data_IF_211394247279
#
_entry.id   IF_211394247279
#
_cell.length_a   1.000
_cell.length_b   1.000
_cell.length_c   1.000
_cell.angle_alpha   90.00
_cell.angle_beta   90.00
_cell.angle_gamma   90.00
#
_symmetry.space_group_name_H-M   'P 1'
#
loop_
_entity.id
_entity.type
_entity.pdbx_description
1 polymer ?
#
# COMPACT_ATOMS: atom_id res chain seq x y z
N UNK A 1 -1.00 1.03 5.40
CA UNK A 1 -0.07 -0.31 5.66
C UNK A 1 -0.88 -1.42 5.94
N UNK A 2 -0.13 -2.42 5.80
CA UNK A 2 -0.73 -3.78 5.59
C UNK A 2 0.22 -4.58 5.81
N UNK A 3 0.66 -4.98 6.90
CA UNK A 3 2.29 -5.30 7.55
C UNK A 3 3.16 -4.25 7.09
N UNK A 4 4.29 -4.25 6.71
CA UNK A 4 5.36 -3.53 6.56
C UNK A 4 5.52 -2.92 4.93
N UNK A 5 4.02 -3.30 4.36
CA UNK A 5 3.66 -2.36 3.47
C UNK A 5 2.54 -1.27 2.67
N UNK A 6 3.55 -0.19 2.71
CA UNK A 6 2.74 0.66 2.14
C UNK A 6 2.01 0.53 1.22
N UNK A 7 0.05 0.81 0.98
CA UNK A 7 -0.83 0.28 0.35
C UNK A 7 -1.94 1.55 0.44
N UNK A 8 -2.02 2.30 -0.28
CA UNK A 8 -3.27 3.15 -1.39
C UNK A 8 -4.08 2.59 -1.86
N UNK A 9 -5.64 3.07 -1.13
CA UNK A 9 -6.69 3.18 -1.89
C UNK A 9 -7.24 4.05 -3.33
N UNK A 10 -7.06 4.01 -4.76
CA UNK A 10 -7.17 4.93 -5.58
C UNK A 10 -8.55 4.75 -6.29
N UNK A 11 -9.63 5.70 -6.17
CA UNK A 11 -10.68 5.55 -7.24
C UNK A 11 -10.65 5.85 -8.49
N UNK A 12 -10.28 5.25 -9.65
CA UNK A 12 -9.92 5.92 -10.99
C UNK A 12 -11.34 6.37 -11.56
N UNK A 13 -11.23 7.04 -12.76
CA UNK A 13 -11.71 7.41 -13.44
C UNK A 13 -12.35 6.61 -14.05
N UNK A 14 -14.11 6.49 -14.26
CA UNK A 14 -14.75 5.56 -14.32
C UNK A 14 -15.31 4.00 -13.23
N UNK A 15 -14.76 5.21 -12.17
CA UNK A 15 -16.08 4.67 -10.69
C UNK A 15 -14.81 2.76 -9.97
N UNK A 16 -13.97 2.85 -10.50
CA UNK A 16 -13.47 1.36 -10.64
C UNK A 16 -12.55 1.22 -9.06
N UNK A 17 -12.52 0.98 -8.19
CA UNK A 17 -11.51 1.35 -7.13
C UNK A 17 -10.22 0.49 -7.48
N UNK A 18 -8.66 1.21 -7.67
CA UNK A 18 -7.68 0.27 -7.73
C UNK A 18 -7.02 0.55 -6.48
N UNK A 19 -6.14 -0.97 -6.13
CA UNK A 19 -5.12 -1.13 -4.73
C UNK A 19 -3.94 -0.48 -5.18
N UNK A 20 -2.83 0.66 -5.30
CA UNK A 20 -1.30 0.52 -5.31
C UNK A 20 -0.72 0.06 -3.62
N UNK A 21 -0.13 -1.01 -3.98
CA UNK A 21 1.30 -1.40 -3.14
C UNK A 21 2.71 -1.42 -3.31
N UNK A 22 3.21 -0.64 -2.33
CA UNK A 22 4.88 -0.21 -3.00
C UNK A 22 5.31 -1.50 -3.15
N UNK A 23 6.13 -1.58 -4.66
CA UNK A 23 7.14 -2.96 -4.66
C UNK A 23 8.51 -2.85 -4.45
N UNK A 24 8.84 -2.61 -3.28
CA UNK A 24 10.22 -2.52 -3.09
C UNK A 24 11.14 -2.59 -3.72
N UNK A 25 11.19 -4.07 -4.75
CA UNK A 25 11.85 -4.74 -5.77
C UNK A 25 12.23 -3.52 -7.39
N UNK A 26 11.18 -2.70 -7.36
CA UNK A 26 10.80 -1.96 -8.44
C UNK A 26 10.79 -0.60 -7.59
N UNK A 27 11.10 0.08 -6.75
CA UNK A 27 11.23 1.38 -5.70
C UNK A 27 9.67 2.34 -6.65
N UNK A 28 8.63 1.56 -7.06
CA UNK A 28 7.14 1.88 -7.39
C UNK A 28 5.90 1.48 -6.91
N UNK A 29 5.18 2.13 -6.92
CA UNK A 29 3.77 1.92 -6.80
C UNK A 29 3.29 0.67 -8.07
N UNK A 30 2.29 -0.10 -7.63
CA UNK A 30 1.74 -1.30 -8.54
C UNK A 30 0.44 -1.78 -7.91
N UNK A 31 -0.17 -1.98 -9.32
CA UNK A 31 -1.68 -2.64 -9.07
C UNK A 31 -1.75 -3.75 -8.64
N UNK A 32 -2.07 -4.45 -6.98
CA UNK A 32 -2.38 -5.28 -6.34
C UNK A 32 -3.35 -5.64 -5.63
N UNK A 33 -4.30 -6.46 -6.58
CA UNK A 33 -6.04 -6.25 -6.31
C UNK A 33 -6.13 -7.34 -4.47
N UNK A 34 -4.75 -8.36 -4.31
CA UNK A 34 -4.76 -9.12 -3.06
C UNK A 34 -4.88 -8.51 -2.16
N UNK A 35 -4.43 -7.28 -1.87
CA UNK A 35 -4.73 -6.42 -0.77
C UNK A 35 -5.52 -5.96 -0.64
N UNK A 36 -6.81 -5.94 -2.05
CA UNK A 36 -8.05 -5.26 -1.77
C UNK A 36 -8.88 -6.04 -0.22
N UNK A 37 -8.89 -7.80 -0.78
CA UNK A 37 -9.81 -8.62 0.56
C UNK A 37 -9.04 -8.55 2.00
N UNK A 38 -7.71 -8.12 1.83
CA UNK A 38 -6.90 -7.90 3.40
C UNK A 38 -7.59 -6.59 3.67
N UNK A 39 -7.79 -5.77 3.68
CA UNK A 39 -7.93 -4.21 3.80
C UNK A 39 -9.50 -4.35 3.87
N UNK A 40 -10.34 -5.52 3.32
CA UNK A 40 -11.92 -4.80 3.40
C UNK A 40 -12.49 -6.06 4.71
N UNK A 41 -11.46 -7.07 4.72
CA UNK A 41 -12.20 -7.83 5.99
C UNK A 41 -10.97 -8.23 6.91
N UNK A 42 -10.07 -7.16 6.86
CA UNK A 42 -8.68 -7.62 8.06
C UNK A 42 -9.09 -8.31 9.56
N UNK A 43 -9.32 -9.53 9.13
CA UNK A 43 -9.31 -10.52 10.42
C UNK A 43 -7.78 -11.21 10.88
N UNK A 44 -6.62 -10.41 10.44
CA UNK A 44 -5.24 -10.56 10.73
C UNK A 44 -4.66 -9.59 11.37
N UNK A 45 -5.57 -8.41 11.85
CA UNK A 45 -4.74 -6.69 12.36
C UNK A 45 -3.43 -7.02 11.68
N UNK A 46 -3.44 -7.29 10.37
CA UNK A 46 -2.18 -6.59 9.52
C UNK A 46 -2.57 -4.94 8.87
N UNK A 47 -3.70 -4.52 8.92
CA UNK A 47 -4.33 -3.53 8.38
C UNK A 47 -4.16 -2.15 9.69
N UNK A 48 -3.41 -1.33 9.31
CA UNK A 48 -3.23 -0.34 9.86
C UNK A 48 -3.32 1.06 9.31
N UNK A 49 -4.04 1.98 9.22
CA UNK A 49 -4.61 3.03 8.95
C UNK A 49 -3.46 3.87 9.61
N UNK A 50 -2.70 5.05 8.55
CA UNK A 50 -1.61 5.72 9.11
C UNK A 50 -1.39 7.46 8.79
N UNK A 51 -0.92 7.99 9.50
CA UNK A 51 -0.90 9.30 8.78
C UNK A 51 -0.41 9.20 7.02
N UNK A 52 -0.22 10.41 6.46
CA UNK A 52 0.39 10.47 4.89
C UNK A 52 1.72 10.90 5.69
N UNK A 53 2.33 11.26 6.35
CA UNK A 53 3.62 11.23 7.04
C UNK A 53 4.72 10.03 7.38
N UNK A 54 3.45 9.40 7.87
CA UNK A 54 4.10 7.52 8.77
C UNK A 54 3.85 6.81 7.11
N UNK A 55 3.45 7.22 6.43
CA UNK A 55 2.97 6.32 4.90
C UNK A 55 4.25 6.99 3.89
N UNK A 56 4.46 8.37 3.81
CA UNK A 56 5.66 8.90 2.78
C UNK A 56 6.80 8.85 3.67
N UNK A 57 6.87 8.64 5.12
CA UNK A 57 8.20 8.19 5.63
C UNK A 57 8.81 6.49 5.27
N UNK A 58 7.31 5.48 5.42
CA UNK A 58 7.61 4.13 5.01
C UNK A 58 8.00 3.84 3.88
N UNK A 59 7.74 4.44 2.67
CA UNK A 59 8.10 4.17 1.31
C UNK A 59 9.62 5.01 1.39
N UNK A 60 9.59 5.98 1.86
CA UNK A 60 11.41 6.84 1.67
C UNK A 60 12.21 5.39 2.23
N UNK A 61 11.83 4.77 3.40
CA UNK A 61 12.51 3.76 4.28
C UNK A 61 13.11 2.42 3.18
N UNK A 62 11.62 2.37 2.59
CA UNK A 62 11.72 0.96 2.01
C UNK A 62 12.51 1.55 0.75
N UNK A 63 12.35 2.89 -0.27
CA UNK A 63 13.11 3.17 -1.54
C UNK A 63 15.16 2.84 -1.57
N UNK A 64 15.83 3.32 0.12
CA UNK A 64 16.76 3.33 0.19
C UNK A 64 17.25 1.69 0.32
N UNK A 65 16.26 0.74 1.08
CA UNK A 65 16.41 -0.72 0.78
C UNK A 65 16.61 -0.91 -0.72
N UNK A 66 15.94 -0.42 -1.49
CA UNK A 66 15.89 -1.16 -2.65
C UNK A 66 16.89 -0.83 -3.79
N UNK A 67 17.87 0.49 -3.42
CA UNK A 67 19.17 0.74 -4.29
C UNK A 67 20.46 -0.26 -3.14
#
# INVERSE_FOLDING_TARGET
>A
MVGAVPVKVVRQEGGQTAILAFNVHLGRFESNSRYYSMIRRDDTGLVRQVTEEEFEFAVEQLRQKAS
#
